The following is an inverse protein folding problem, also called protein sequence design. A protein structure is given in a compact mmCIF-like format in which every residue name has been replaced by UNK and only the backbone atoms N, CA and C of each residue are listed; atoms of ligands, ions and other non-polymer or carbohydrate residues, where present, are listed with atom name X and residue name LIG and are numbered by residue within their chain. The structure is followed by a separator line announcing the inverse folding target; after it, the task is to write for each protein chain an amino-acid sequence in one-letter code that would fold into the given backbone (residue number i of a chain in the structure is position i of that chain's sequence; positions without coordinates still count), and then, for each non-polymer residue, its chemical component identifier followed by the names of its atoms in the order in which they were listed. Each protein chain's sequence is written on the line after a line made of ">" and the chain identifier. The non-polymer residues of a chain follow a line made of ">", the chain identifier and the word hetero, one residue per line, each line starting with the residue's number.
data_IF_918650048725
#
_entry.id   IF_918650048725
#
_cell.length_a   1.000
_cell.length_b   1.000
_cell.length_c   1.000
_cell.angle_alpha   90.00
_cell.angle_beta   90.00
_cell.angle_gamma   90.00
#
_symmetry.space_group_name_H-M   'P 1'
#
loop_
_entity.id
_entity.type
_entity.pdbx_description
1 polymer ?
#
# COMPACT_ATOMS: atom_id res chain seq x y z
N UNK A 1 9.42 -12.39 1.38
CA UNK A 1 8.27 -11.67 1.29
C UNK A 1 7.40 -11.87 0.37
N UNK A 2 8.06 -11.24 -0.52
CA UNK A 2 7.56 -10.61 -2.27
C UNK A 2 6.59 -11.76 -2.72
N UNK A 3 7.00 -13.01 -2.64
CA UNK A 3 6.59 -14.24 -3.51
C UNK A 3 4.86 -14.67 -2.79
N UNK A 4 4.70 -14.34 -0.90
CA UNK A 4 3.48 -14.88 -0.73
C UNK A 4 2.29 -13.90 -1.01
N UNK A 5 2.62 -12.51 -1.12
CA UNK A 5 1.89 -11.28 -1.85
C UNK A 5 1.51 -11.19 -2.98
N UNK A 6 2.95 -11.33 -3.39
CA UNK A 6 2.81 -11.56 -5.36
C UNK A 6 1.96 -12.92 -6.06
N UNK A 7 1.79 -13.88 -5.14
CA UNK A 7 1.35 -14.86 -5.32
C UNK A 7 0.07 -14.73 -6.50
N UNK A 8 0.11 -16.03 -7.35
CA UNK A 8 -1.20 -16.18 -8.42
C UNK A 8 -2.46 -16.69 -7.64
N UNK A 9 -2.14 -17.14 -6.54
CA UNK A 9 -3.66 -17.79 -5.86
C UNK A 9 -3.45 -17.15 -4.37
N UNK A 10 -4.13 -17.78 -3.60
CA UNK A 10 -4.15 -17.60 -1.86
C UNK A 10 -3.73 -19.16 -1.79
N UNK A 11 -3.78 -20.36 -2.12
CA UNK A 11 -3.05 -21.53 -2.47
C UNK A 11 -1.43 -21.62 -2.66
N UNK A 12 -1.22 -20.48 -3.64
CA UNK A 12 0.38 -20.26 -4.26
C UNK A 12 0.46 -19.51 -2.95
N UNK A 13 0.30 -18.57 -2.51
CA UNK A 13 0.64 -17.75 -1.50
C UNK A 13 1.07 -18.64 -0.06
N UNK A 14 -0.12 -19.45 0.35
CA UNK A 14 0.62 -20.54 1.74
C UNK A 14 1.76 -21.04 1.62
N UNK A 15 2.19 -22.30 -0.22
CA UNK A 15 2.73 -22.40 -0.36
C UNK A 15 4.12 -21.54 -0.25
N UNK A 16 3.91 -20.22 -0.76
CA UNK A 16 4.93 -19.51 -0.77
C UNK A 16 5.59 -18.82 0.84
N UNK A 17 4.64 -19.04 1.69
CA UNK A 17 4.65 -18.80 3.10
C UNK A 17 5.56 -19.33 3.39
N UNK A 18 5.17 -21.09 3.35
CA UNK A 18 5.30 -22.38 4.39
C UNK A 18 6.90 -22.59 3.77
N UNK A 19 7.81 -22.08 2.24
CA UNK A 19 8.51 -22.08 2.02
C UNK A 19 9.42 -21.00 2.63
N UNK A 20 8.70 -19.88 3.03
CA UNK A 20 9.64 -18.92 4.00
C UNK A 20 9.88 -19.17 5.06
N UNK A 21 8.82 -19.72 5.85
CA UNK A 21 9.40 -20.27 7.22
C UNK A 21 10.67 -20.78 7.43
N UNK A 22 10.28 -22.16 6.83
CA UNK A 22 11.65 -23.13 6.51
C UNK A 22 12.89 -22.50 6.40
N UNK A 23 12.88 -21.46 5.30
CA UNK A 23 13.74 -20.77 4.94
C UNK A 23 14.52 -19.79 5.56
N UNK A 24 13.50 -18.98 6.73
CA UNK A 24 13.97 -17.89 7.63
C UNK A 24 14.11 -18.75 9.05
N UNK A 25 14.43 -20.06 9.26
CA UNK A 25 14.20 -20.57 10.51
C UNK A 25 15.19 -20.19 12.14
N UNK A 26 15.92 -19.79 11.12
CA UNK A 26 16.96 -18.94 11.80
C UNK A 26 16.79 -17.30 12.65
N UNK A 27 15.82 -17.16 12.26
CA UNK A 27 14.78 -15.65 13.08
C UNK A 27 13.08 -16.18 13.01
N UNK A 28 13.10 -16.67 14.23
CA UNK A 28 11.82 -17.47 14.76
C UNK A 28 10.48 -15.90 15.13
N UNK A 29 11.55 -15.07 15.87
CA UNK A 29 10.76 -14.32 15.83
C UNK A 29 10.01 -13.33 14.79
N UNK A 30 10.87 -12.97 14.04
CA UNK A 30 10.38 -12.58 12.36
C UNK A 30 9.08 -13.25 12.02
N UNK A 31 9.47 -14.27 11.70
CA UNK A 31 8.24 -15.53 11.25
C UNK A 31 7.28 -15.19 12.35
N UNK A 32 7.28 -15.41 13.96
CA UNK A 32 6.20 -15.47 14.54
C UNK A 32 5.11 -13.90 14.42
N UNK A 33 5.99 -12.57 14.20
CA UNK A 33 5.26 -11.68 13.70
C UNK A 33 4.45 -11.93 12.22
N UNK A 34 4.81 -12.72 10.86
CA UNK A 34 4.55 -13.09 9.87
C UNK A 34 3.18 -13.67 10.13
N UNK A 35 3.51 -14.76 10.89
CA UNK A 35 1.90 -15.85 11.55
C UNK A 35 1.10 -15.32 12.03
N UNK A 36 1.19 -14.51 12.62
CA UNK A 36 -0.12 -13.43 13.31
C UNK A 36 -0.17 -12.52 12.67
N UNK A 37 0.18 -12.24 11.92
CA UNK A 37 -0.33 -11.44 10.98
C UNK A 37 -0.78 -11.84 9.20
N UNK A 38 -0.94 -13.13 9.36
CA UNK A 38 -1.17 -13.45 7.83
C UNK A 38 -2.20 -13.35 7.53
N UNK A 39 -3.28 -13.65 7.96
CA UNK A 39 -4.71 -12.93 7.28
C UNK A 39 -4.97 -11.82 6.79
N UNK A 40 -4.20 -10.61 7.35
CA UNK A 40 -4.33 -9.72 6.38
C UNK A 40 -3.26 -9.75 5.07
N UNK A 41 -2.57 -10.77 4.62
CA UNK A 41 -2.08 -11.43 3.49
C UNK A 41 -2.77 -11.72 2.44
N UNK A 42 -3.81 -12.61 3.26
CA UNK A 42 -4.91 -13.54 2.77
C UNK A 42 -5.72 -12.39 2.03
N UNK A 43 -6.68 -11.16 3.09
CA UNK A 43 -7.65 -10.39 2.79
C UNK A 43 -7.25 -9.96 1.20
N UNK A 44 -5.78 -9.61 0.85
CA UNK A 44 -5.15 -9.23 -0.56
C UNK A 44 -5.75 -10.09 -1.09
N UNK A 45 -6.17 -11.31 -1.64
CA UNK A 45 -6.78 -12.16 -2.65
C UNK A 45 -8.17 -12.53 -2.79
N UNK A 46 -9.01 -11.08 -1.86
CA UNK A 46 -10.20 -11.19 -2.25
C UNK A 46 -10.25 -9.72 -3.52
N UNK A 47 -9.38 -9.22 -3.89
CA UNK A 47 -8.95 -8.92 -4.73
C UNK A 47 -8.15 -8.93 -5.96
N UNK A 48 -8.52 -8.58 -6.85
CA UNK A 48 -8.24 -9.11 -8.28
C UNK A 48 -6.28 -8.53 -8.54
N UNK A 49 -6.31 -9.57 -9.11
CA UNK A 49 -4.50 -9.27 -9.48
C UNK A 49 -3.64 -8.15 -9.65
N UNK A 50 -4.12 -6.83 -10.60
CA UNK A 50 -3.90 -5.24 -10.56
C UNK A 50 -4.33 -4.80 -9.40
N UNK A 51 -5.35 -4.46 -8.86
CA UNK A 51 -5.68 -4.12 -7.39
C UNK A 51 -5.19 -4.66 -6.00
N UNK A 52 -4.68 -5.80 -6.15
CA UNK A 52 -3.61 -6.04 -5.42
C UNK A 52 -1.92 -5.73 -5.45
N UNK A 53 -1.85 -5.90 -6.55
CA UNK A 53 -0.58 -5.16 -7.21
C UNK A 53 -0.48 -3.59 -6.38
N UNK A 54 -1.61 -2.72 -6.38
CA UNK A 54 -1.60 -1.17 -5.78
C UNK A 54 -1.81 -1.27 -4.52
N UNK A 55 -2.33 -2.18 -3.91
CA UNK A 55 -2.08 -2.50 -2.27
C UNK A 55 -0.93 -2.50 -1.51
N UNK A 56 0.04 -3.95 -1.79
CA UNK A 56 1.25 -4.07 -1.63
C UNK A 56 2.41 -3.26 -1.86
N UNK A 57 1.98 -2.24 -3.01
CA UNK A 57 3.18 -1.45 -3.64
C UNK A 57 3.02 -0.15 -2.57
N UNK A 58 4.21 -0.28 -1.24
CA UNK A 58 4.77 0.80 -0.56
C UNK A 58 5.21 1.65 -0.91
N UNK A 59 5.60 2.01 -2.04
CA UNK A 59 6.34 3.47 -2.72
C UNK A 59 5.76 4.52 -2.55
N UNK A 60 3.78 4.51 -2.12
CA UNK A 60 3.27 5.92 -2.38
C UNK A 60 3.54 6.35 -0.54
N UNK A 61 2.81 5.33 0.34
CA UNK A 61 3.12 5.40 1.82
C UNK A 61 4.51 6.07 2.05
N UNK A 62 5.51 5.14 1.73
CA UNK A 62 7.33 5.28 1.84
C UNK A 62 7.51 6.69 1.28
N UNK A 63 7.37 7.46 0.44
CA UNK A 63 7.39 8.34 -0.14
C UNK A 63 6.85 9.39 0.82
N UNK A 64 6.03 9.64 1.17
CA UNK A 64 5.45 10.46 1.62
C UNK A 64 5.89 10.97 2.92
N UNK A 65 6.56 9.24 3.54
CA UNK A 65 7.16 9.35 5.01
C UNK A 65 8.29 9.52 4.79
N UNK A 66 9.01 9.46 3.78
CA UNK A 66 10.13 9.94 3.33
C UNK A 66 10.36 11.63 3.73
N UNK A 67 9.12 11.72 2.77
CA UNK A 67 9.69 13.51 2.28
C UNK A 67 8.79 14.20 3.95
N UNK A 68 8.52 13.42 4.74
CA UNK A 68 8.16 13.63 6.09
C UNK A 68 9.89 14.11 6.67
N UNK A 69 9.75 12.99 6.98
CA UNK A 69 12.07 12.48 7.78
C UNK A 69 12.37 13.70 7.55
N UNK A 70 12.54 13.94 5.83
CA UNK A 70 13.25 15.27 5.50
C UNK A 70 13.18 16.44 6.24
N UNK A 71 11.96 17.00 6.36
CA UNK A 71 11.57 18.31 7.12
C UNK A 71 11.60 18.37 8.39
N UNK A 72 11.47 17.30 9.05
CA UNK A 72 11.36 16.83 10.68
C UNK A 72 12.87 16.58 10.71
N UNK A 73 13.93 16.41 10.63
CA UNK A 73 15.33 16.23 10.45
C UNK A 73 16.13 17.48 11.11
N UNK A 74 15.37 18.60 10.69
CA UNK A 74 15.64 20.03 11.59
C UNK A 74 16.02 20.43 12.81
N UNK A 75 15.77 18.78 13.77
CA UNK A 75 15.67 19.46 15.76
C UNK A 75 14.46 19.26 15.93
N UNK A 76 14.40 19.66 16.86
CA UNK A 76 13.64 20.28 17.96
C UNK A 76 12.27 21.39 17.48
N UNK A 77 11.30 21.04 17.22
CA UNK A 77 9.89 22.33 17.14
C UNK A 77 9.55 22.54 18.89
N UNK A 78 9.34 24.58 18.86
CA UNK A 78 8.86 24.88 19.47
C UNK A 78 7.29 25.02 20.05
N UNK A 79 6.92 24.34 19.38
CA UNK A 79 5.41 23.74 20.25
C UNK A 79 5.06 22.51 18.29
N UNK A 80 3.88 21.72 19.17
CA UNK A 80 3.01 21.71 17.89
C UNK A 80 2.65 22.08 17.02
N UNK A 81 2.25 22.77 17.22
CA UNK A 81 1.50 23.81 16.08
C UNK A 81 2.93 24.36 14.98
N UNK A 82 3.68 24.35 15.36
CA UNK A 82 4.76 24.45 14.56
C UNK A 82 5.03 23.16 13.21
N UNK A 83 5.46 21.99 14.80
CA UNK A 83 5.45 20.91 13.56
C UNK A 83 4.08 20.18 12.16
N UNK A 84 2.96 21.10 13.05
CA UNK A 84 2.06 20.89 12.04
C UNK A 84 2.09 21.49 10.53
N UNK A 85 2.21 23.08 10.99
CA UNK A 85 2.46 23.68 9.89
C UNK A 85 3.56 23.06 8.35
N UNK A 86 5.00 23.14 9.44
CA UNK A 86 5.75 21.93 8.35
C UNK A 86 5.11 20.91 7.39
N UNK A 87 4.26 20.14 8.06
CA UNK A 87 3.77 18.70 7.45
C UNK A 87 2.82 19.30 6.86
N UNK A 88 2.34 20.34 7.03
CA UNK A 88 1.05 21.04 6.16
C UNK A 88 1.94 21.28 4.88
N UNK A 89 2.42 22.62 4.82
CA UNK A 89 3.68 23.02 3.71
C UNK A 89 4.09 21.68 2.67
N UNK A 90 4.43 20.73 3.63
CA UNK A 90 5.08 19.36 2.65
C UNK A 90 3.70 18.93 2.24
N UNK A 91 3.10 18.76 2.71
CA UNK A 91 1.56 18.65 1.78
C UNK A 91 1.34 18.47 1.07
N UNK A 92 1.51 20.35 0.79
CA UNK A 92 0.73 20.86 -0.13
C UNK A 92 1.79 20.79 -1.08
N UNK A 93 3.09 20.56 -0.89
CA UNK A 93 4.49 20.74 -2.21
C UNK A 93 4.23 19.38 -2.67
N UNK A 94 3.86 18.09 -2.12
CA UNK A 94 3.73 16.87 -2.45
C UNK A 94 2.46 16.73 -3.37
N UNK A 95 1.07 17.39 -2.96
CA UNK A 95 -0.01 17.59 -3.70
C UNK A 95 0.72 17.96 -4.94
N UNK A 96 1.08 18.99 -5.22
CA UNK A 96 1.37 20.00 -6.52
C UNK A 96 2.61 19.03 -7.19
N UNK A 97 3.38 18.34 -6.85
CA UNK A 97 4.37 17.46 -7.20
C UNK A 97 3.75 15.99 -8.11
N UNK A 98 2.30 15.76 -7.35
CA UNK A 98 1.29 14.25 -7.86
C UNK A 98 0.43 14.94 -9.14
N UNK A 99 0.37 16.25 -8.56
CA UNK A 99 -0.39 16.66 -9.95
C UNK A 99 -0.35 16.40 -11.42
N UNK A 100 -1.26 16.06 -12.08
CA UNK A 100 -0.52 15.30 -13.76
C UNK A 100 -0.18 13.66 -13.26
N UNK A 101 0.45 13.40 -11.91
CA UNK A 101 0.91 11.92 -12.15
C UNK A 101 -0.18 10.95 -12.10
N UNK A 102 0.40 9.82 -12.88
CA UNK A 102 -0.11 8.79 -13.51
C UNK A 102 -0.01 7.43 -12.96
N UNK A 103 -0.79 6.77 -12.50
CA UNK A 103 -0.92 5.67 -12.13
C UNK A 103 -0.98 4.46 -13.44
N UNK A 104 0.48 3.90 -13.10
CA UNK A 104 0.40 2.57 -14.08
C UNK A 104 -0.25 2.04 -14.10
N UNK A 105 -0.92 1.21 -15.27
CA UNK A 105 -2.00 0.01 -15.10
C UNK A 105 -3.58 0.47 -14.65
N UNK A 106 -3.89 2.00 -14.66
CA UNK A 106 -4.75 2.47 -14.05
C UNK A 106 -6.33 1.63 -14.40
N UNK A 107 -5.78 1.53 -15.90
CA UNK A 107 -6.96 0.64 -16.40
C UNK A 107 -7.55 -0.09 -16.19
N UNK A 108 -6.81 -1.48 -16.31
CA UNK A 108 -7.18 -2.51 -15.55
C UNK A 108 -7.08 -2.43 -14.49
N UNK A 109 -6.91 -1.68 -13.12
CA UNK A 109 -7.05 -1.60 -11.78
C UNK A 109 -8.64 -1.00 -11.69
N UNK A 110 -8.87 -0.41 -12.62
CA UNK A 110 -10.85 0.41 -12.55
C UNK A 110 -11.55 -0.73 -13.22
N UNK A 111 -11.42 -1.40 -14.37
CA UNK A 111 -12.15 -2.50 -14.74
C UNK A 111 -12.17 -3.75 -13.95
N UNK A 112 -11.13 -4.05 -13.20
CA UNK A 112 -11.66 -4.84 -11.98
C UNK A 112 -12.76 -4.59 -10.83
N UNK A 113 -12.04 -3.23 -10.58
CA UNK A 113 -13.09 -2.65 -9.57
C UNK A 113 -14.45 -2.25 -9.96
N UNK A 114 -15.21 -1.93 -11.19
CA UNK A 114 -15.90 -1.91 -11.80
C UNK A 114 -16.46 -3.63 -12.28
N UNK A 115 -15.87 -4.65 -11.98
CA UNK A 115 -16.54 -5.96 -12.36
C UNK A 115 -16.98 -6.50 -10.97
N UNK A 116 -16.68 -5.74 -10.15
CA UNK A 116 -16.36 -6.52 -8.58
C UNK A 116 -17.85 -6.43 -7.85
N UNK A 117 -19.07 -6.53 -7.65
CA UNK A 117 -19.82 -6.31 -7.31
C UNK A 117 -19.93 -5.43 -6.14
N UNK A 118 -19.07 -5.67 -5.19
CA UNK A 118 -19.13 -5.27 -3.77
C UNK A 118 -18.49 -3.40 -4.17
N UNK A 119 -17.78 -2.79 -5.13
CA UNK A 119 -17.45 -1.69 -5.30
C UNK A 119 -18.16 -1.12 -6.66
N UNK A 120 -18.81 -1.64 -8.30
CA UNK A 120 -19.22 -1.54 -8.65
C UNK A 120 -20.03 0.08 -9.01
N UNK A 121 -21.44 -0.22 -7.88
CA UNK A 121 -22.52 0.97 -7.41
C UNK A 121 -21.11 1.97 -6.84
N UNK A 122 -20.03 1.90 -6.51
CA UNK A 122 -19.77 3.41 -5.76
C UNK A 122 -18.92 3.75 -7.10
N UNK A 123 -17.89 2.73 -7.69
CA UNK A 123 -17.17 2.93 -8.51
C UNK A 123 -17.65 4.26 -10.06
N UNK A 124 -19.14 3.48 -9.99
CA UNK A 124 -20.25 4.01 -10.89
C UNK A 124 -20.80 5.88 -10.29
N UNK A 125 -20.91 5.65 -8.93
CA UNK A 125 -21.23 6.67 -8.41
C UNK A 125 -20.16 7.97 -8.59
N UNK A 126 -18.75 7.68 -8.35
CA UNK A 126 -17.94 8.73 -8.42
C UNK A 126 -16.82 8.49 -9.83
N UNK A 127 -17.20 8.19 -10.75
CA UNK A 127 -17.03 8.23 -12.30
C UNK A 127 -16.34 9.15 -12.88
N UNK A 128 -17.20 10.38 -12.51
CA UNK A 128 -17.56 11.64 -12.93
C UNK A 128 -16.00 12.58 -12.32
N UNK A 129 -15.50 12.09 -11.38
CA UNK A 129 -14.06 12.51 -10.82
C UNK A 129 -13.19 11.78 -11.06
N UNK A 130 -13.26 10.23 -11.73
CA UNK A 130 -12.07 9.79 -12.01
C UNK A 130 -11.34 10.56 -13.24
N UNK A 131 -10.12 10.69 -13.12
CA UNK A 131 -9.26 11.13 -14.53
C UNK A 131 -9.70 10.13 -15.37
#
# INVERSE_FOLDING_TARGET
>A
MKKFYGASSLKASHAAFDAFEKRWSQYPGAIDVWKRNFSHVEQLFDYGSDIRKIMYTTNAVESVNSSFHKVTKKGAFPNENALLKVLYLRVKELQNKWNGGHIRNWSMVLNQLMVNDKFAKRIEKYSIYLP
#
